data_IF_798474792154
#
_entry.id   IF_798474792154
#
_cell.length_a   1.000
_cell.length_b   1.000
_cell.length_c   1.000
_cell.angle_alpha   90.00
_cell.angle_beta   90.00
_cell.angle_gamma   90.00
#
_symmetry.space_group_name_H-M   'P 1'
#
loop_
_entity.id
_entity.type
_entity.pdbx_description
1 polymer ?
#
# COMPACT_ATOMS: atom_id res chain seq x y z
N UNK A 1 -13.37 22.20 -14.73
CA UNK A 1 -12.41 23.34 -14.02
C UNK A 1 -12.58 24.42 -15.23
N UNK A 2 -12.19 26.00 -14.75
CA UNK A 2 -12.24 27.34 -15.59
C UNK A 2 -10.73 27.84 -15.31
N UNK A 3 -9.97 27.09 -14.64
CA UNK A 3 -8.85 27.83 -14.63
C UNK A 3 -7.90 28.62 -15.84
N UNK A 4 -7.79 27.83 -16.96
CA UNK A 4 -7.92 28.33 -18.60
C UNK A 4 -8.08 29.20 -18.51
N UNK A 5 -8.94 30.19 -18.01
CA UNK A 5 -9.51 31.24 -18.21
C UNK A 5 -9.66 32.46 -17.59
N UNK A 6 -8.39 32.11 -16.58
CA UNK A 6 -7.25 32.86 -15.64
C UNK A 6 -6.27 32.76 -16.21
N UNK A 7 -5.79 32.48 -17.10
CA UNK A 7 -4.12 32.17 -16.97
C UNK A 7 -3.47 30.59 -17.83
N UNK A 8 -2.47 30.23 -18.03
CA UNK A 8 -1.57 29.25 -18.39
C UNK A 8 -1.35 28.08 -18.17
N UNK A 9 -2.54 28.01 -17.08
CA UNK A 9 -2.56 26.70 -16.03
C UNK A 9 -2.10 25.14 -16.85
N UNK A 10 -2.36 25.28 -18.08
CA UNK A 10 -2.37 24.18 -18.64
C UNK A 10 -1.00 24.03 -19.36
N UNK A 11 -0.18 23.02 -20.14
CA UNK A 11 1.14 23.10 -20.95
C UNK A 11 0.30 22.28 -21.82
N UNK A 12 0.64 21.96 -23.27
CA UNK A 12 0.89 21.21 -24.54
C UNK A 12 2.06 20.45 -24.22
N UNK A 13 3.37 20.70 -23.40
CA UNK A 13 4.34 19.85 -23.92
C UNK A 13 4.48 18.54 -23.43
N UNK A 14 3.25 17.98 -22.35
CA UNK A 14 3.35 16.87 -21.54
C UNK A 14 1.36 16.40 -21.71
N UNK A 15 1.27 14.98 -21.23
CA UNK A 15 0.19 15.08 -21.38
C UNK A 15 0.13 13.82 -20.43
N UNK A 16 -0.92 14.05 -19.39
CA UNK A 16 -1.37 12.92 -18.55
C UNK A 16 -2.43 12.13 -19.25
N UNK A 17 -2.59 10.65 -18.15
CA UNK A 17 -3.51 9.83 -18.21
C UNK A 17 -5.24 10.60 -18.00
N UNK A 18 -5.24 11.58 -17.22
CA UNK A 18 -6.57 11.95 -17.13
C UNK A 18 -6.62 13.79 -17.45
N UNK A 19 -5.79 14.13 -18.40
CA UNK A 19 -5.71 15.02 -19.65
C UNK A 19 -4.76 16.06 -19.76
N UNK A 20 -4.79 17.54 -19.90
CA UNK A 20 -3.70 18.21 -19.97
C UNK A 20 -3.11 18.64 -18.45
N UNK A 21 -1.41 18.32 -19.08
CA UNK A 21 -0.40 18.62 -17.91
C UNK A 21 -0.88 19.77 -17.26
N UNK A 22 -0.18 20.17 -16.04
CA UNK A 22 -0.03 21.43 -15.14
C UNK A 22 1.13 21.93 -15.65
N UNK A 23 1.02 23.25 -15.71
CA UNK A 23 2.64 23.86 -16.85
C UNK A 23 3.14 24.47 -15.03
N UNK A 24 4.14 23.75 -14.79
CA UNK A 24 5.18 23.88 -13.84
C UNK A 24 6.33 24.25 -14.13
N UNK A 25 6.45 24.30 -16.04
CA UNK A 25 8.45 24.99 -16.17
C UNK A 25 7.79 25.44 -17.68
N UNK A 26 7.20 25.42 -17.70
CA UNK A 26 6.90 26.83 -19.36
C UNK A 26 6.84 28.24 -19.12
N UNK A 27 6.47 28.54 -20.04
CA UNK A 27 6.14 30.23 -19.96
C UNK A 27 5.40 30.45 -18.63
N UNK A 28 4.84 31.18 -17.99
CA UNK A 28 4.14 31.93 -16.97
C UNK A 28 3.50 31.05 -15.95
N UNK A 29 4.57 29.72 -16.02
CA UNK A 29 4.67 28.80 -15.11
C UNK A 29 4.31 29.00 -13.35
N UNK A 30 5.16 30.70 -13.26
CA UNK A 30 5.26 31.09 -11.69
C UNK A 30 4.20 31.04 -10.82
N UNK A 31 3.68 31.63 -11.49
CA UNK A 31 2.19 31.69 -10.52
C UNK A 31 1.11 30.41 -10.25
N UNK A 32 1.85 29.27 -11.52
CA UNK A 32 1.03 27.62 -11.71
C UNK A 32 1.88 27.10 -10.81
N UNK A 33 2.78 27.32 -10.20
CA UNK A 33 3.63 27.08 -9.40
C UNK A 33 3.73 27.23 -7.95
N UNK A 34 3.36 28.68 -7.68
CA UNK A 34 2.65 28.83 -6.25
C UNK A 34 1.79 28.87 -5.86
N UNK A 35 0.82 28.72 -7.11
CA UNK A 35 -0.63 28.35 -6.73
C UNK A 35 -0.54 26.91 -5.72
N UNK A 36 -0.19 25.96 -6.47
CA UNK A 36 0.13 24.87 -5.66
C UNK A 36 0.59 24.37 -4.29
N UNK A 37 1.77 25.32 -4.64
CA UNK A 37 2.74 25.17 -3.03
C UNK A 37 1.73 26.14 -2.28
N UNK A 38 1.50 27.24 -2.04
CA UNK A 38 0.46 28.14 -1.64
C UNK A 38 -0.92 27.48 -1.06
N UNK A 39 -1.83 26.69 -1.69
CA UNK A 39 -2.50 25.68 -1.60
C UNK A 39 -2.18 24.46 -0.65
N UNK A 40 -1.03 23.44 -0.49
CA UNK A 40 -0.23 23.18 0.29
C UNK A 40 -0.38 23.74 1.54
N UNK A 41 0.72 24.57 1.93
CA UNK A 41 0.68 25.53 3.16
C UNK A 41 -0.61 25.97 3.70
N UNK A 42 -1.35 26.13 3.10
CA UNK A 42 -3.23 26.85 3.31
C UNK A 42 -3.99 25.75 4.28
N UNK A 43 -3.44 24.32 3.36
CA UNK A 43 -4.01 23.24 4.38
C UNK A 43 -3.23 23.27 5.73
N UNK A 44 -2.39 23.27 6.18
CA UNK A 44 -1.54 23.22 6.92
C UNK A 44 -2.00 24.20 8.04
N UNK A 45 -2.00 25.67 7.72
CA UNK A 45 -1.89 26.77 8.26
C UNK A 45 -3.61 27.11 8.74
N UNK A 46 -4.53 26.99 7.78
CA UNK A 46 -5.47 27.52 7.92
C UNK A 46 -6.68 26.22 8.31
N UNK A 47 -6.37 24.90 8.35
CA UNK A 47 -7.30 23.62 8.76
C UNK A 47 -6.63 22.64 9.65
N UNK A 48 -4.97 23.45 9.85
CA UNK A 48 -4.32 22.08 11.07
C UNK A 48 -3.99 20.97 10.50
N UNK A 49 -4.19 20.25 9.05
CA UNK A 49 -3.38 19.14 8.79
C UNK A 49 -2.50 18.49 9.17
N UNK A 50 -1.65 17.73 9.51
CA UNK A 50 -0.57 17.07 9.78
C UNK A 50 0.66 16.67 8.82
N UNK A 51 -0.35 16.01 7.87
CA UNK A 51 0.06 15.22 6.68
C UNK A 51 -0.55 15.65 5.35
N UNK A 52 0.04 16.31 4.54
CA UNK A 52 -0.75 16.03 2.96
C UNK A 52 -0.38 14.91 1.97
N UNK A 53 -1.00 13.69 1.16
CA UNK A 53 -0.69 12.78 0.10
C UNK A 53 -0.96 13.33 -0.64
N UNK A 54 0.35 13.52 -1.85
CA UNK A 54 0.22 14.06 -2.63
C UNK A 54 -0.25 12.97 -3.86
N UNK A 55 -1.53 13.67 -4.88
CA UNK A 55 -1.61 12.25 -6.07
C UNK A 55 -0.81 12.40 -7.02
N UNK A 56 -1.01 10.65 -7.45
CA UNK A 56 0.27 10.71 -8.83
C UNK A 56 1.04 11.97 -9.26
N UNK A 57 2.02 11.65 -8.25
CA UNK A 57 3.31 12.36 -8.21
C UNK A 57 4.15 12.21 -9.94
N UNK A 58 3.91 11.16 -10.80
CA UNK A 58 4.85 10.82 -11.29
C UNK A 58 3.83 11.37 -12.89
N UNK A 59 2.65 12.21 -12.86
CA UNK A 59 2.63 13.01 -13.33
C UNK A 59 2.35 13.94 -13.31
N UNK A 60 3.47 15.02 -12.46
CA UNK A 60 3.90 16.03 -12.39
C UNK A 60 5.38 16.11 -13.11
N UNK A 61 4.94 16.67 -13.95
CA UNK A 61 6.04 16.99 -15.13
C UNK A 61 6.95 18.50 -14.60
N UNK A 62 7.88 18.37 -14.54
CA UNK A 62 8.53 19.22 -14.53
C UNK A 62 10.04 19.29 -14.33
N UNK A 63 10.91 19.65 -15.63
CA UNK A 63 12.24 20.03 -16.51
C UNK A 63 13.16 20.68 -15.88
N UNK A 64 12.49 21.77 -14.34
CA UNK A 64 13.23 22.79 -13.82
C UNK A 64 13.97 22.66 -13.48
N UNK A 65 15.29 23.49 -13.03
CA UNK A 65 16.86 23.05 -12.37
C UNK A 65 15.96 22.50 -10.65
N UNK A 66 14.93 23.46 -10.31
CA UNK A 66 14.13 22.46 -8.84
C UNK A 66 12.88 22.04 -9.31
N UNK A 67 12.56 20.91 -8.90
CA UNK A 67 11.51 20.71 -9.27
C UNK A 67 10.08 21.02 -7.98
N UNK A 68 9.34 21.04 -8.75
CA UNK A 68 7.91 21.82 -7.46
C UNK A 68 7.95 20.94 -6.57
N UNK A 69 8.16 19.93 -6.65
CA UNK A 69 8.30 18.83 -5.42
C UNK A 69 9.26 18.99 -4.46
N UNK A 70 10.59 19.40 -4.69
CA UNK A 70 11.38 19.85 -4.06
C UNK A 70 11.05 21.31 -3.30
N UNK A 71 10.99 22.42 -4.26
CA UNK A 71 10.25 23.53 -3.74
C UNK A 71 9.53 23.60 -2.88
N UNK A 72 8.10 22.83 -3.10
CA UNK A 72 7.33 22.58 -1.78
C UNK A 72 7.69 22.00 -0.58
N UNK A 73 8.39 20.63 -0.71
CA UNK A 73 8.95 20.01 0.23
C UNK A 73 9.51 21.72 1.27
N UNK A 74 10.50 21.96 0.81
CA UNK A 74 11.34 23.24 1.09
C UNK A 74 10.29 23.98 2.10
N UNK A 75 9.63 24.76 1.14
CA UNK A 75 8.17 26.15 1.67
C UNK A 75 7.20 24.89 2.97
N UNK A 76 6.91 23.38 3.18
CA UNK A 76 6.46 23.09 4.24
C UNK A 76 7.47 22.76 5.06
N UNK A 77 9.08 22.50 5.10
CA UNK A 77 9.77 22.61 6.00
C UNK A 77 10.15 23.74 6.55
N UNK A 78 9.62 24.96 5.96
CA UNK A 78 10.16 26.29 6.78
C UNK A 78 8.59 26.19 7.01
N UNK A 79 7.72 26.28 6.82
CA UNK A 79 6.17 26.42 7.54
C UNK A 79 6.14 25.40 9.16
N UNK A 80 6.67 24.15 8.67
CA UNK A 80 6.76 23.36 10.13
C UNK A 80 7.76 23.94 11.06
N UNK A 81 8.90 24.27 10.65
CA UNK A 81 9.43 25.02 11.67
C UNK A 81 9.41 26.31 12.44
N UNK A 82 8.27 27.31 11.58
CA UNK A 82 8.05 28.36 12.60
C UNK A 82 6.38 27.54 13.20
N UNK A 83 5.54 26.74 12.35
CA UNK A 83 5.04 26.73 13.68
C UNK A 83 5.34 25.71 15.08
N UNK A 84 6.46 24.78 14.62
CA UNK A 84 6.91 24.54 15.34
C UNK A 84 6.07 22.88 15.97
N UNK A 85 5.42 22.43 14.89
CA UNK A 85 5.38 21.11 14.63
C UNK A 85 5.83 20.49 13.38
N UNK A 86 5.69 19.14 13.07
CA UNK A 86 6.26 18.45 12.38
C UNK A 86 4.81 18.39 11.14
N UNK A 87 5.48 18.56 9.95
CA UNK A 87 4.63 18.79 8.55
C UNK A 87 4.77 17.24 7.86
N UNK A 88 3.86 17.50 7.05
CA UNK A 88 3.88 15.24 6.32
C UNK A 88 3.95 15.70 5.02
N UNK A 89 4.66 15.14 4.03
CA UNK A 89 4.32 14.97 2.18
C UNK A 89 4.40 13.84 1.95
N UNK A 90 3.34 13.36 1.57
CA UNK A 90 3.59 11.89 1.26
C UNK A 90 3.43 11.64 0.02
N UNK A 91 3.62 11.13 -0.73
CA UNK A 91 3.90 10.90 -2.51
C UNK A 91 3.25 9.50 -2.88
N UNK A 92 2.05 9.24 -3.61
CA UNK A 92 1.62 8.34 -4.47
C UNK A 92 2.80 8.58 -5.63
N UNK A 93 3.14 7.80 -5.80
CA UNK A 93 4.11 7.31 -7.21
C UNK A 93 4.23 5.93 -7.67
N UNK A 94 3.85 5.99 -8.81
CA UNK A 94 4.36 5.10 -9.80
C UNK A 94 5.72 4.57 -10.19
N UNK A 95 6.76 5.48 -9.86
CA UNK A 95 8.11 5.07 -10.65
C UNK A 95 8.77 4.43 -10.23
N UNK A 96 8.68 3.87 -8.74
CA UNK A 96 9.61 3.12 -7.99
C UNK A 96 10.90 4.41 -7.73
N UNK A 97 10.78 5.64 -7.74
CA UNK A 97 12.15 6.57 -7.69
C UNK A 97 11.98 6.54 -6.22
N UNK A 98 13.27 6.27 -5.61
CA UNK A 98 13.73 7.06 -4.62
C UNK A 98 14.09 8.23 -4.63
N UNK A 99 14.32 9.02 -5.69
CA UNK A 99 14.65 10.20 -5.69
C UNK A 99 13.25 11.17 -5.04
N UNK A 100 12.53 10.68 -5.31
CA UNK A 100 10.90 11.24 -4.49
C UNK A 100 11.01 11.72 -2.96
N UNK A 101 11.75 10.44 -2.42
CA UNK A 101 11.95 10.53 -1.01
C UNK A 101 13.30 10.57 -0.26
N UNK A 102 14.37 10.81 -1.44
CA UNK A 102 15.73 11.36 -0.76
C UNK A 102 15.72 12.58 -0.24
N UNK A 103 16.91 13.02 0.48
CA UNK A 103 17.42 14.42 1.04
C UNK A 103 17.87 14.95 -0.04
N UNK A 104 17.55 16.22 -0.07
CA UNK A 104 17.38 17.48 -1.41
C UNK A 104 19.10 17.34 -1.64
N UNK A 105 19.91 17.45 -0.28
CA UNK A 105 21.14 17.66 -0.56
C UNK A 105 21.83 16.54 -1.23
N UNK A 106 21.53 15.46 -1.57
CA UNK A 106 21.52 14.17 -1.88
C UNK A 106 20.79 14.27 -2.91
N UNK A 107 20.56 15.35 -3.80
CA UNK A 107 19.27 15.36 -5.24
C UNK A 107 18.11 14.57 -5.32
N UNK A 108 17.85 14.47 -4.39
CA UNK A 108 15.98 14.05 -4.09
C UNK A 108 15.56 15.41 -4.16
N UNK A 109 13.86 14.78 -3.72
CA UNK A 109 12.82 15.92 -3.50
C UNK A 109 12.37 16.40 -2.32
N UNK A 110 13.24 15.73 -0.86
CA UNK A 110 12.75 15.68 0.00
C UNK A 110 11.20 15.16 0.76
N UNK A 111 10.56 15.04 0.08
CA UNK A 111 9.50 14.29 1.01
C UNK A 111 9.41 12.67 1.54
N UNK A 112 8.46 13.04 2.78
CA UNK A 112 8.84 12.44 4.12
C UNK A 112 8.40 11.04 3.47
N UNK A 113 7.68 10.78 2.94
CA UNK A 113 7.61 9.07 2.53
C UNK A 113 6.94 8.82 1.12
N UNK A 114 6.41 7.45 0.75
CA UNK A 114 5.93 7.65 -0.65
C UNK A 114 4.90 6.15 -0.68
N UNK A 115 4.06 5.94 -1.24
CA UNK A 115 3.19 4.32 -1.46
C UNK A 115 4.38 3.75 -2.36
N UNK A 116 4.19 2.74 -1.57
CA UNK A 116 5.15 1.23 -2.07
C UNK A 116 4.42 0.16 -2.86
N UNK A 117 3.36 0.26 -3.99
CA UNK A 117 2.59 -0.40 -4.78
C UNK A 117 2.47 -2.03 -4.71
N UNK A 118 4.21 -2.19 -5.39
CA UNK A 118 4.63 -3.21 -5.14
C UNK A 118 4.94 -4.28 -4.26
N UNK A 119 4.49 -3.96 -2.98
CA UNK A 119 4.01 -5.01 -1.78
C UNK A 119 2.23 -5.24 -1.86
N UNK A 120 1.53 -4.67 -2.25
CA UNK A 120 0.11 -5.24 -2.23
C UNK A 120 0.03 -5.78 -3.09
N UNK A 121 0.30 -5.64 -4.39
CA UNK A 121 0.54 -6.12 -5.82
C UNK A 121 0.91 -7.40 -5.24
N UNK A 122 1.94 -7.93 -4.91
CA UNK A 122 2.72 -9.12 -4.41
C UNK A 122 1.57 -10.00 -3.74
N UNK A 123 1.08 -9.36 -2.56
CA UNK A 123 0.30 -10.09 -1.50
C UNK A 123 -0.98 -10.47 -1.86
N UNK A 124 -2.02 -9.43 -3.11
CA UNK A 124 -2.49 -9.85 -3.72
C UNK A 124 -2.73 -10.66 -4.57
N UNK A 125 -1.64 -11.02 -5.53
CA UNK A 125 -1.62 -11.98 -6.33
C UNK A 125 -1.12 -13.46 -5.73
N UNK A 126 -0.36 -13.35 -4.55
CA UNK A 126 -0.46 -14.38 -4.05
C UNK A 126 -1.50 -15.19 -3.37
N UNK A 127 -2.51 -14.32 -2.73
CA UNK A 127 -3.76 -14.91 -2.68
C UNK A 127 -4.64 -14.65 -3.44
N UNK A 128 -4.98 -13.98 -4.46
CA UNK A 128 -6.22 -14.39 -5.44
C UNK A 128 -5.67 -15.07 -6.53
N UNK A 129 -4.29 -15.40 -6.89
CA UNK A 129 -4.02 -15.89 -7.99
C UNK A 129 -4.39 -15.31 -9.39
N UNK A 130 -4.71 -13.68 -9.43
CA UNK A 130 -5.45 -13.00 -10.15
C UNK A 130 -3.61 -12.19 -11.06
N UNK A 131 -3.69 -12.44 -12.72
CA UNK A 131 -2.88 -12.42 -14.00
C UNK A 131 -3.23 -11.55 -14.71
N UNK A 132 -3.91 -10.22 -14.50
CA UNK A 132 -4.86 -9.28 -15.02
C UNK A 132 -4.21 -8.10 -14.78
N UNK A 133 -3.59 -7.12 -16.08
CA UNK A 133 -3.40 -5.95 -15.67
C UNK A 133 -1.77 -5.87 -15.06
N UNK A 134 -1.80 -4.93 -13.99
CA UNK A 134 -0.04 -4.56 -13.45
C UNK A 134 0.03 -6.14 -12.50
N UNK A 135 -0.61 -7.09 -12.37
CA UNK A 135 -0.68 -8.17 -11.37
C UNK A 135 -0.05 -8.96 -12.04
N UNK A 136 0.33 -9.27 -13.78
CA UNK A 136 1.01 -9.96 -14.32
C UNK A 136 2.59 -10.06 -13.97
N UNK A 137 2.74 -8.40 -13.53
CA UNK A 137 4.28 -8.64 -12.94
C UNK A 137 4.72 -9.56 -11.72
N UNK A 138 3.48 -9.77 -11.23
CA UNK A 138 3.85 -10.17 -9.68
C UNK A 138 3.12 -11.94 -9.79
N UNK A 139 3.21 -12.47 -8.44
CA UNK A 139 2.61 -13.62 -8.07
C UNK A 139 3.80 -14.40 -7.34
N UNK A 140 5.20 -14.75 -7.01
CA UNK A 140 6.00 -15.43 -6.84
C UNK A 140 6.15 -14.72 -5.25
N UNK A 141 6.38 -16.11 -4.30
CA UNK A 141 6.22 -15.60 -2.95
C UNK A 141 8.07 -14.49 -2.39
N UNK A 142 8.63 -14.86 -3.01
CA UNK A 142 10.31 -14.10 -3.27
C UNK A 142 10.31 -13.19 -3.48
N UNK A 143 9.17 -12.51 -4.39
CA UNK A 143 8.63 -11.14 -4.63
C UNK A 143 8.29 -9.98 -3.39
N UNK A 144 7.66 -10.96 -2.84
CA UNK A 144 6.76 -10.45 -1.26
C UNK A 144 8.25 -10.52 -0.48
N UNK A 145 9.04 -11.44 -0.51
CA UNK A 145 10.12 -11.50 0.24
C UNK A 145 10.92 -10.69 0.09
N UNK A 146 11.52 -10.01 -1.41
CA UNK A 146 11.97 -8.74 -1.75
C UNK A 146 11.32 -7.29 -1.05
N UNK A 147 10.19 -7.27 -1.46
CA UNK A 147 9.41 -6.46 -1.20
C UNK A 147 9.44 -5.86 0.43
N UNK A 148 9.61 -7.07 1.09
CA UNK A 148 9.99 -6.59 2.71
C UNK A 148 11.44 -5.98 3.01
N UNK A 149 12.04 -6.40 2.27
CA UNK A 149 13.64 -5.56 2.56
C UNK A 149 14.12 -4.57 2.05
N UNK A 150 13.53 -4.34 0.74
CA UNK A 150 13.87 -3.61 -0.46
C UNK A 150 12.74 -2.75 -0.65
N UNK A 151 11.38 -2.93 -0.15
CA UNK A 151 10.17 -1.69 -0.29
C UNK A 151 9.69 -2.13 -2.08
N UNK A 152 10.55 -1.80 -2.64
CA UNK A 152 10.31 -2.32 -4.16
C UNK A 152 10.59 -3.44 -4.49
N UNK A 153 10.21 -3.94 -5.76
CA UNK A 153 9.76 -5.55 -6.77
C UNK A 153 10.95 -5.26 -7.55
N UNK A 154 10.25 -3.51 -8.22
CA UNK A 154 11.50 -3.68 -9.39
C UNK A 154 12.60 -2.54 -8.75
N UNK A 155 13.56 -3.14 -9.12
CA UNK A 155 15.02 -1.89 -8.64
C UNK A 155 15.73 -2.01 -9.87
N UNK A 156 14.70 -1.52 -11.04
CA UNK A 156 15.79 -1.29 -12.36
C UNK A 156 16.07 -2.80 -13.02
N UNK A 157 14.98 -3.22 -13.10
CA UNK A 157 14.65 -4.77 -13.51
C UNK A 157 13.68 -4.56 -14.86
N UNK A 158 13.45 -5.28 -16.14
CA UNK A 158 12.91 -5.42 -16.82
C UNK A 158 10.94 -5.79 -15.95
N UNK A 159 10.34 -5.12 -16.27
CA UNK A 159 8.85 -5.17 -16.00
C UNK A 159 8.23 -5.86 -17.25
N UNK A 160 8.19 -7.10 -17.36
CA UNK A 160 6.81 -7.60 -18.44
C UNK A 160 5.66 -6.83 -19.01
N UNK A 161 5.02 -7.06 -17.80
CA UNK A 161 3.54 -6.04 -18.07
C UNK A 161 4.06 -3.98 -18.23
N UNK A 162 4.54 -3.54 -18.09
CA UNK A 162 5.00 -2.15 -18.35
C UNK A 162 6.10 -2.36 -19.90
N UNK A 163 6.46 -3.42 -20.24
CA UNK A 163 7.39 -3.78 -21.29
C UNK A 163 8.28 -2.23 -21.04
N UNK A 164 8.90 -2.06 -20.12
CA UNK A 164 10.24 -1.11 -19.91
C UNK A 164 11.01 -1.78 -18.43
N UNK A 165 12.29 -1.20 -18.31
CA UNK A 165 12.97 -1.11 -17.03
C UNK A 165 11.89 -0.21 -15.96
N UNK A 166 11.83 -0.62 -14.77
CA UNK A 166 11.47 0.04 -13.63
C UNK A 166 12.13 0.10 -12.47
N UNK A 167 11.87 1.01 -11.89
CA UNK A 167 11.97 1.83 -10.39
C UNK A 167 13.99 1.29 -10.55
N UNK A 168 14.02 1.83 -8.85
CA UNK A 168 15.48 1.98 -8.50
C UNK A 168 15.65 1.32 -7.46
N UNK A 169 16.54 1.18 -6.35
CA UNK A 169 17.64 0.91 -5.75
C UNK A 169 17.17 1.75 -4.23
N UNK A 170 16.13 0.90 -3.60
CA UNK A 170 15.41 1.59 -2.25
C UNK A 170 15.93 0.98 -0.63
N UNK A 171 17.51 0.27 -0.85
CA UNK A 171 17.67 -0.87 -0.09
C UNK A 171 18.39 0.31 1.27
N UNK A 172 19.08 1.52 0.61
CA UNK A 172 19.15 2.48 1.76
C UNK A 172 18.73 3.39 2.48
N UNK A 173 16.91 3.35 2.36
CA UNK A 173 16.19 4.05 2.83
C UNK A 173 15.14 3.57 4.18
N UNK A 174 15.17 3.91 5.00
CA UNK A 174 14.01 3.46 6.17
C UNK A 174 12.73 2.93 5.94
N UNK A 175 12.20 2.33 6.57
CA UNK A 175 10.45 1.23 6.26
C UNK A 175 9.74 2.57 6.48
N UNK A 176 9.79 3.90 7.22
CA UNK A 176 9.32 4.77 7.73
C UNK A 176 8.80 5.81 6.59
N UNK A 177 9.90 5.79 5.57
CA UNK A 177 9.36 6.30 4.13
C UNK A 177 8.64 5.80 3.15
N UNK A 178 8.12 4.49 3.57
CA UNK A 178 7.16 3.63 2.90
C UNK A 178 5.59 2.88 2.72
N UNK A 179 4.90 3.79 2.49
CA UNK A 179 3.28 3.24 2.99
C UNK A 179 2.90 2.37 1.92
N UNK A 180 2.68 1.09 3.19
CA UNK A 180 1.95 0.03 2.20
C UNK A 180 0.74 -0.54 2.55
N UNK A 181 -0.41 -1.08 1.53
CA UNK A 181 -1.20 -1.51 2.03
C UNK A 181 -1.50 -2.79 1.55
N UNK A 182 -2.76 -3.34 2.38
CA UNK A 182 -3.70 -4.41 1.55
C UNK A 182 -4.73 -3.82 1.03
N UNK A 183 -5.03 -2.97 0.89
CA UNK A 183 -6.59 -2.36 0.38
C UNK A 183 -6.24 -1.10 0.46
N UNK A 184 -6.52 0.36 -0.43
CA UNK A 184 -7.02 1.37 -0.85
C UNK A 184 -7.95 1.86 -1.32
N UNK A 185 -8.30 3.03 -1.71
CA UNK A 185 -9.37 3.43 -2.08
C UNK A 185 -9.35 3.06 -4.09
N UNK A 186 -7.96 3.18 -4.48
CA UNK A 186 -7.49 2.75 -6.54
C UNK A 186 -7.68 1.22 -6.10
N UNK A 187 -6.72 0.33 -5.35
CA UNK A 187 -6.87 -0.94 -5.36
C UNK A 187 -8.75 -1.90 -5.04
N UNK A 188 -9.00 -1.45 -4.76
CA UNK A 188 -10.79 -1.53 -4.79
C UNK A 188 -11.49 -0.64 -5.51
N UNK A 189 -11.28 0.38 -5.52
CA UNK A 189 -12.54 1.10 -6.57
C UNK A 189 -12.35 1.47 -8.16
N UNK A 190 -10.63 0.72 -8.34
CA UNK A 190 -10.67 0.81 -9.70
C UNK A 190 -10.37 -0.66 -10.55
N UNK A 191 -11.34 -1.49 -9.58
CA UNK A 191 -12.13 -3.00 -10.00
C UNK A 191 -12.93 -2.43 -10.29
N UNK A 192 -13.58 -3.25 -11.36
CA UNK A 192 -14.78 -3.37 -12.39
C UNK A 192 -16.30 -3.21 -11.19
N UNK A 193 -16.14 -3.70 -10.35
CA UNK A 193 -17.25 -4.14 -9.18
C UNK A 193 -16.50 -3.75 -8.35
N UNK A 194 -15.69 -2.83 -7.76
CA UNK A 194 -15.07 -2.45 -6.30
C UNK A 194 -14.99 -3.16 -5.19
N UNK A 195 -14.45 -4.71 -6.07
CA UNK A 195 -14.35 -6.07 -4.78
C UNK A 195 -13.46 -5.69 -3.54
N UNK A 196 -14.22 -5.94 -2.21
CA UNK A 196 -13.17 -5.68 -1.00
C UNK A 196 -12.00 -6.76 -1.38
N UNK A 197 -10.65 -7.42 -1.17
CA UNK A 197 -10.00 -8.12 -0.69
C UNK A 197 -10.82 -9.10 0.67
N UNK A 198 -11.90 -9.06 1.39
CA UNK A 198 -12.67 -9.82 2.18
C UNK A 198 -13.81 -10.50 1.22
N UNK A 199 -13.94 -10.27 -0.19
CA UNK A 199 -15.06 -10.96 -0.57
C UNK A 199 -14.73 -11.84 -2.03
N UNK A 200 -12.99 -11.28 -2.42
CA UNK A 200 -12.23 -12.66 -2.87
C UNK A 200 -11.61 -13.32 -2.45
N UNK A 201 -11.07 -13.60 -0.82
CA UNK A 201 -10.28 -14.67 -0.60
C UNK A 201 -11.30 -15.04 0.56
N UNK A 202 -10.49 -15.98 1.51
CA UNK A 202 -10.77 -16.58 2.03
C UNK A 202 -10.82 -16.07 3.37
N UNK A 203 -11.28 -16.71 4.69
CA UNK A 203 -11.45 -15.43 6.02
C UNK A 203 -9.82 -16.07 6.86
N UNK A 204 -8.98 -17.05 6.19
CA UNK A 204 -7.55 -17.30 6.66
C UNK A 204 -7.33 -16.25 5.93
N UNK A 205 -7.28 -16.36 4.70
CA UNK A 205 -6.29 -15.50 3.61
C UNK A 205 -6.50 -13.71 4.02
N UNK A 206 -7.51 -13.38 4.46
CA UNK A 206 -7.92 -12.00 5.43
C UNK A 206 -6.91 -11.87 6.36
N UNK A 207 -6.96 -12.83 7.24
CA UNK A 207 -5.64 -13.46 8.98
C UNK A 207 -4.87 -13.15 8.25
N UNK A 208 -4.03 -13.79 7.20
CA UNK A 208 -2.56 -13.65 6.54
C UNK A 208 -2.29 -12.23 6.26
N UNK A 209 -3.27 -11.43 5.28
CA UNK A 209 -2.96 -10.41 4.91
C UNK A 209 -2.90 -8.86 5.88
N UNK A 210 -3.38 -9.18 7.06
CA UNK A 210 -3.77 -8.23 8.32
C UNK A 210 -1.77 -8.56 8.46
N UNK A 211 -1.60 -9.91 8.89
CA UNK A 211 -0.59 -10.30 9.77
C UNK A 211 0.82 -9.86 8.47
N UNK A 212 0.89 -9.92 7.22
CA UNK A 212 1.66 -9.43 6.30
C UNK A 212 1.74 -8.13 6.47
N UNK A 213 0.76 -7.52 6.46
CA UNK A 213 0.46 -5.62 6.42
C UNK A 213 1.14 -5.43 8.02
N UNK A 214 1.04 -5.65 8.61
CA UNK A 214 0.91 -4.97 10.16
C UNK A 214 2.21 -5.25 11.20
N UNK A 215 3.03 -6.70 10.45
CA UNK A 215 4.24 -6.99 11.06
C UNK A 215 5.61 -6.80 10.43
N UNK A 216 5.16 -6.39 8.61
CA UNK A 216 6.03 -5.37 7.82
C UNK A 216 7.27 -3.97 8.73
N UNK A 217 8.07 -3.87 8.23
CA UNK A 217 9.18 -2.42 8.77
C UNK A 217 8.10 -1.54 7.67
N UNK A 218 7.52 -1.62 7.20
CA UNK A 218 7.18 -0.22 6.38
C UNK A 218 6.01 0.03 7.36
N UNK A 219 5.31 1.34 6.69
CA UNK A 219 4.25 2.26 7.55
C UNK A 219 2.97 1.62 6.61
N UNK A 220 1.86 1.07 7.55
CA UNK A 220 0.80 0.30 7.10
C UNK A 220 -0.28 1.31 6.90
N UNK A 221 -0.59 1.42 5.71
CA UNK A 221 -2.32 2.16 5.54
C UNK A 221 -3.13 1.22 5.55
N UNK A 222 -4.53 1.60 6.11
CA UNK A 222 -5.62 0.66 5.88
C UNK A 222 -6.56 1.59 5.40
N UNK A 223 -7.53 0.75 4.55
CA UNK A 223 -8.62 1.06 3.93
C UNK A 223 -10.23 0.70 5.02
N UNK A 224 -10.78 1.65 5.08
CA UNK A 224 -12.02 2.22 5.83
C UNK A 224 -12.78 0.78 5.79
N UNK A 225 -12.87 -0.18 6.87
CA UNK A 225 -14.13 -1.00 7.21
C UNK A 225 -12.90 -2.66 6.74
N UNK A 226 -11.70 -2.86 5.81
CA UNK A 226 -10.65 -3.43 6.08
C UNK A 226 -10.55 -4.38 7.60
N UNK A 227 -10.67 -3.46 8.64
CA UNK A 227 -10.21 -3.82 9.85
C UNK A 227 -11.30 -4.97 10.16
N UNK A 228 -12.52 -4.97 9.96
CA UNK A 228 -13.48 -6.09 10.30
C UNK A 228 -13.69 -6.51 8.83
N UNK A 229 -13.59 -6.51 8.00
CA UNK A 229 -13.94 -7.76 6.61
C UNK A 229 -15.17 -6.84 6.29
N UNK A 230 -15.34 -5.55 6.23
CA UNK A 230 -16.32 -4.82 5.20
C UNK A 230 -16.27 -5.38 3.89
N UNK A 231 -17.54 -5.84 3.51
CA UNK A 231 -18.38 -6.78 2.44
C UNK A 231 -18.65 -5.55 1.08
N UNK A 232 -19.10 -4.80 1.72
CA UNK A 232 -19.63 -3.50 0.70
C UNK A 232 -18.56 -3.18 -0.27
N UNK A 233 -19.01 -2.88 -1.27
CA UNK A 233 -17.62 -2.37 -1.90
C UNK A 233 -17.51 -0.94 -1.97
N UNK A 234 -16.41 -0.86 -3.11
CA UNK A 234 -16.02 0.60 -3.14
C UNK A 234 -15.86 0.76 -4.65
N UNK A 235 -17.31 2.13 -5.14
CA UNK A 235 -17.18 2.23 -6.44
C UNK A 235 -16.75 3.56 -6.72
N UNK A 236 -16.50 3.58 -8.07
CA UNK A 236 -16.07 4.80 -8.81
C UNK A 236 -17.52 5.26 -8.82
N UNK A 237 -17.80 6.80 -8.39
CA UNK A 237 -19.04 7.35 -8.24
C UNK A 237 -18.68 8.74 -8.66
N UNK A 238 -19.55 9.69 -9.33
CA UNK A 238 -19.57 11.27 -9.73
C UNK A 238 -21.12 11.66 -9.39
N UNK A 239 -20.86 12.80 -9.49
CA UNK A 239 -21.56 14.08 -9.65
C UNK A 239 -21.88 15.11 -9.97
N UNK A 240 -21.39 14.76 -11.40
CA UNK A 240 -21.12 16.04 -12.44
C UNK A 240 -22.44 17.03 -12.49
N UNK A 241 -22.64 18.20 -12.74
CA UNK A 241 -24.02 18.39 -13.35
C UNK A 241 -23.70 18.71 -14.76
N UNK A 242 -22.55 19.04 -15.58
CA UNK A 242 -22.34 19.00 -16.91
C UNK A 242 -22.86 17.65 -17.45
N UNK A 243 -23.70 17.26 -18.87
CA UNK A 243 -24.06 16.25 -19.15
C UNK A 243 -22.66 15.84 -20.09
N UNK A 244 -22.31 16.48 -20.68
CA UNK A 244 -21.18 16.18 -21.93
C UNK A 244 -20.00 15.27 -20.51
N UNK A 245 -19.74 16.25 -19.52
CA UNK A 245 -18.63 15.26 -18.48
C UNK A 245 -19.41 13.81 -17.90
N UNK A 246 -20.40 14.34 -17.89
CA UNK A 246 -21.25 12.51 -17.66
C UNK A 246 -20.87 11.64 -18.45
N UNK A 247 -21.41 11.69 -19.88
CA UNK A 247 -21.38 11.24 -20.66
C UNK A 247 -19.50 10.92 -21.30
N UNK A 248 -18.74 11.78 -20.91
CA UNK A 248 -17.64 11.36 -21.02
C UNK A 248 -17.34 10.57 -20.04
N UNK A 249 -17.48 10.27 -18.83
CA UNK A 249 -16.94 9.60 -17.74
C UNK A 249 -17.74 8.31 -17.74
N UNK A 250 -18.97 7.86 -18.48
CA UNK A 250 -20.02 6.56 -18.65
C UNK A 250 -19.11 6.28 -19.88
N UNK A 251 -18.63 6.43 -20.88
CA UNK A 251 -18.08 6.34 -22.19
C UNK A 251 -16.10 5.79 -21.63
N UNK A 252 -15.45 6.71 -20.71
CA UNK A 252 -13.98 6.44 -20.31
C UNK A 252 -14.54 4.78 -19.59
N UNK A 253 -15.07 4.86 -18.80
CA UNK A 253 -15.21 3.41 -17.80
C UNK A 253 -15.53 2.29 -18.75
N UNK A 254 -16.34 2.60 -19.88
CA UNK A 254 -16.56 1.30 -20.66
C UNK A 254 -15.56 0.81 -21.51
N UNK A 255 -14.62 1.93 -21.79
CA UNK A 255 -13.51 1.20 -22.82
C UNK A 255 -12.42 1.05 -21.78
N UNK A 256 -11.86 1.17 -20.82
CA UNK A 256 -11.12 1.06 -19.83
C UNK A 256 -11.83 -0.51 -19.31
N UNK A 257 -13.11 -1.15 -19.09
CA UNK A 257 -13.18 -2.25 -18.40
C UNK A 257 -13.28 -3.57 -19.97
N UNK A 258 -13.81 -2.45 -21.67
CA UNK A 258 -13.07 -3.19 -22.15
C UNK A 258 -11.74 -3.91 -22.50
N UNK A 259 -10.59 -3.15 -22.40
CA UNK A 259 -9.41 -3.34 -21.99
C UNK A 259 -8.75 -4.53 -21.64
N UNK A 260 -9.87 -4.78 -20.24
CA UNK A 260 -9.44 -5.72 -18.88
C UNK A 260 -10.36 -6.80 -19.74
N UNK A 261 -10.98 -6.65 -20.09
CA UNK A 261 -11.63 -8.44 -21.04
C UNK A 261 -13.09 -8.48 -20.00
N UNK A 262 -13.12 -7.63 -19.01
CA UNK A 262 -14.28 -8.35 -17.40
C UNK A 262 -15.49 -8.64 -18.66
N UNK A 263 -16.30 -9.24 -18.14
CA UNK A 263 -18.06 -9.43 -19.06
C UNK A 263 -18.91 -9.46 -17.65
N UNK A 264 -19.37 -8.31 -17.62
CA UNK A 264 -20.35 -8.31 -16.32
C UNK A 264 -21.11 -6.78 -16.62
N UNK A 265 -22.05 -6.70 -16.33
CA UNK A 265 -22.96 -5.19 -15.58
C UNK A 265 -22.48 -4.24 -14.88
N UNK A 266 -21.82 -3.14 -16.08
CA UNK A 266 -21.02 -2.15 -14.71
C UNK A 266 -21.61 -1.11 -14.24
N UNK A 267 -21.85 -0.58 -13.22
CA UNK A 267 -22.31 0.31 -12.08
C UNK A 267 -22.05 1.82 -13.05
N UNK A 268 -23.82 2.53 -13.39
CA UNK A 268 -23.38 3.58 -13.66
C UNK A 268 -22.34 4.60 -12.67
N UNK A 269 -21.54 5.06 -12.79
CA UNK A 269 -21.52 6.27 -11.95
C UNK A 269 -21.49 7.15 -11.21
N UNK A 270 -22.63 7.69 -12.26
CA UNK A 270 -23.55 8.63 -11.68
C UNK A 270 -24.70 8.13 -10.71
N UNK A 271 -25.10 7.47 -10.76
CA UNK A 271 -25.83 6.52 -10.31
C UNK A 271 -26.02 6.69 -8.64
N UNK A 272 -27.13 7.06 -8.06
CA UNK A 272 -27.02 7.48 -6.52
C UNK A 272 -26.93 6.11 -6.03
N UNK A 273 -27.68 4.64 -6.48
CA UNK A 273 -27.32 3.53 -6.13
C UNK A 273 -25.62 2.87 -5.58
N UNK A 274 -24.76 3.33 -7.06
CA UNK A 274 -23.24 3.45 -7.04
C UNK A 274 -22.90 4.26 -5.63
N UNK A 275 -22.94 5.21 -5.29
CA UNK A 275 -22.52 5.88 -4.16
C UNK A 275 -23.50 4.91 -2.50
N UNK A 276 -24.62 4.96 -2.64
CA UNK A 276 -25.19 4.06 -1.77
C UNK A 276 -24.17 2.91 -0.96
N UNK A 277 -24.67 1.94 -2.55
CA UNK A 277 -23.50 0.61 -2.10
C UNK A 277 -22.43 0.59 -1.29
N UNK A 278 -21.52 1.69 -1.69
CA UNK A 278 -20.15 2.09 -1.28
C UNK A 278 -20.41 2.62 0.01
N UNK A 279 -21.44 2.43 1.02
CA UNK A 279 -21.87 2.75 2.24
C UNK A 279 -20.94 2.12 3.35
N UNK A 280 -20.20 2.12 4.11
CA UNK A 280 -20.42 1.11 5.11
C UNK A 280 -21.38 0.02 5.71
N UNK A 281 -21.01 -0.91 5.84
CA UNK A 281 -21.99 -2.10 6.70
C UNK A 281 -21.32 -1.53 8.23
N UNK A 282 -22.05 -1.22 8.76
CA UNK A 282 -20.95 -1.61 10.61
C UNK A 282 -21.37 -2.88 11.27
N UNK A 283 -21.36 -3.54 10.67
CA UNK A 283 -21.94 -5.22 11.38
C UNK A 283 -20.59 -5.63 11.69
N UNK A 284 -19.85 -5.00 12.57
CA UNK A 284 -18.25 -5.84 13.22
C UNK A 284 -18.66 -6.18 14.82
N UNK A 285 -19.55 -6.28 14.94
CA UNK A 285 -20.56 -6.71 16.54
C UNK A 285 -20.40 -8.26 16.80
N UNK A 286 -19.81 -8.98 15.84
CA UNK A 286 -20.22 -10.41 15.73
C UNK A 286 -18.96 -11.55 15.20
N UNK A 287 -19.43 -12.75 14.90
CA UNK A 287 -18.82 -13.72 14.09
C UNK A 287 -17.57 -13.10 13.69
N UNK A 288 -17.20 -13.66 12.64
CA UNK A 288 -16.36 -13.47 11.74
C UNK A 288 -15.28 -11.46 11.97
N UNK A 289 -16.37 -10.88 11.54
CA UNK A 289 -16.10 -9.32 11.78
C UNK A 289 -15.64 -9.39 12.81
N UNK A 290 -15.95 -9.54 14.16
CA UNK A 290 -15.59 -9.68 15.54
C UNK A 290 -14.40 -9.82 15.84
N UNK A 291 -14.13 -10.82 15.15
CA UNK A 291 -12.72 -11.65 14.95
C UNK A 291 -11.43 -11.03 14.54
N UNK A 292 -11.84 -10.70 13.16
CA UNK A 292 -10.98 -10.33 12.16
C UNK A 292 -10.70 -8.36 13.06
N UNK A 293 -11.73 -7.88 13.51
CA UNK A 293 -11.19 -6.83 14.34
C UNK A 293 -10.65 -6.45 15.39
N UNK A 294 -10.89 -7.61 16.44
CA UNK A 294 -10.23 -8.14 17.48
C UNK A 294 -8.36 -8.68 17.19
N UNK A 295 -8.47 -9.19 16.10
CA UNK A 295 -6.82 -9.97 15.28
C UNK A 295 -6.23 -8.31 15.12
N UNK A 296 -6.80 -7.48 14.52
CA UNK A 296 -6.16 -6.13 13.91
C UNK A 296 -5.79 -5.52 15.08
N UNK A 297 -6.70 -5.08 15.78
CA UNK A 297 -6.12 -4.74 17.14
C UNK A 297 -5.37 -5.09 17.83
N UNK A 298 -4.85 -6.27 18.25
CA UNK A 298 -3.86 -6.95 18.81
C UNK A 298 -2.59 -7.11 17.93
N UNK A 299 -2.68 -7.45 16.52
CA UNK A 299 -1.86 -6.88 15.49
C UNK A 299 -1.32 -5.40 15.96
N UNK A 300 -2.21 -4.55 16.03
CA UNK A 300 -1.46 -3.14 15.83
C UNK A 300 -0.88 -2.74 17.68
N UNK A 301 -1.39 -3.45 18.39
CA UNK A 301 -0.91 -3.32 20.14
C UNK A 301 0.39 -4.36 19.83
N UNK A 302 0.67 -5.10 19.66
CA UNK A 302 2.16 -6.27 19.18
C UNK A 302 3.35 -4.59 18.23
N UNK A 303 2.76 -4.45 17.43
CA UNK A 303 3.22 -3.33 16.59
C UNK A 303 3.91 -2.53 17.74
N UNK A 304 2.85 -1.44 18.70
CA UNK A 304 3.30 -0.63 19.12
C UNK A 304 4.26 -1.39 20.30
N UNK A 305 4.08 -2.27 21.01
CA UNK A 305 4.84 -2.83 22.32
C UNK A 305 6.03 -3.44 21.79
N UNK A 306 6.05 -4.26 21.06
CA UNK A 306 7.00 -5.00 21.08
C UNK A 306 8.24 -4.16 19.95
N UNK A 307 9.31 -3.96 21.05
CA UNK A 307 10.46 -3.22 19.75
C UNK A 307 11.13 -3.87 18.88
N UNK A 308 11.02 -5.16 18.08
CA UNK A 308 11.55 -5.39 16.73
C UNK A 308 10.28 -4.76 16.03
N UNK A 309 8.89 -4.91 16.33
CA UNK A 309 7.99 -4.53 15.44
C UNK A 309 8.06 -3.23 15.40
N UNK A 310 7.92 -2.26 16.84
CA UNK A 310 7.74 -0.97 16.57
C UNK A 310 9.11 0.12 15.45
N UNK A 311 9.89 -0.71 15.73
CA UNK A 311 11.21 -0.04 15.14
C UNK A 311 10.80 -0.39 13.48
N UNK A 312 11.17 0.83 12.73
CA UNK A 312 10.87 0.59 10.98
C UNK A 312 11.77 0.50 10.52
N UNK A 313 12.73 -0.28 11.14
CA UNK A 313 14.69 -0.56 10.53
C UNK A 313 14.18 -1.86 9.12
N UNK A 314 14.92 -1.84 8.59
CA UNK A 314 14.91 -2.75 7.25
C UNK A 314 16.18 -3.52 7.20
N UNK A 315 17.07 -2.92 8.14
CA UNK A 315 18.60 -3.19 8.36
C UNK A 315 18.43 -4.20 9.19
N UNK A 316 17.98 -4.01 10.03
CA UNK A 316 17.76 -4.96 11.54
C UNK A 316 16.21 -6.63 10.77
N UNK A 317 16.44 -6.65 9.81
CA UNK A 317 15.30 -7.37 8.80
C UNK A 317 15.89 -8.52 8.16
N UNK A 318 15.39 -9.53 8.24
CA UNK A 318 15.13 -10.91 7.26
C UNK A 318 14.41 -11.02 6.86
N UNK A 319 14.30 -11.44 5.44
CA UNK A 319 12.76 -12.25 4.85
C UNK A 319 13.04 -13.28 4.18
N UNK A 320 12.93 -14.80 4.17
CA UNK A 320 13.45 -15.56 3.00
C UNK A 320 12.07 -16.25 3.13
N UNK A 321 12.10 -17.29 1.18
CA UNK A 321 10.94 -17.50 0.92
C UNK A 321 11.13 -18.81 0.72
N UNK A 322 10.51 -19.92 0.62
CA UNK A 322 10.52 -21.34 -0.01
C UNK A 322 9.11 -21.29 -1.21
N UNK A 323 9.78 -20.70 -2.23
CA UNK A 323 8.91 -20.62 -3.65
C UNK A 323 8.03 -21.93 -3.82
N UNK A 324 8.23 -23.10 -3.88
CA UNK A 324 7.46 -23.72 -4.11
C UNK A 324 6.56 -24.79 -2.97
N UNK A 325 6.99 -24.10 -1.29
CA UNK A 325 5.64 -24.27 -0.78
C UNK A 325 5.23 -23.09 -0.90
N UNK A 326 5.45 -21.74 -1.25
CA UNK A 326 4.93 -20.74 -0.66
C UNK A 326 4.88 -20.09 0.52
N UNK A 327 5.98 -20.43 1.02
CA UNK A 327 6.14 -20.05 2.78
C UNK A 327 7.28 -18.85 2.61
N UNK A 328 6.93 -18.00 3.22
CA UNK A 328 7.71 -16.77 3.83
C UNK A 328 7.81 -16.22 5.31
N UNK A 329 9.55 -16.62 5.68
CA UNK A 329 9.64 -16.42 7.14
C UNK A 329 10.08 -14.77 6.71
N UNK A 330 10.07 -14.27 8.62
CA UNK A 330 10.14 -12.78 8.49
C UNK A 330 10.81 -12.89 9.67
N UNK A 331 11.95 -12.25 9.96
CA UNK A 331 12.56 -12.42 11.33
C UNK A 331 13.23 -11.03 11.72
N UNK A 332 12.93 -10.23 12.50
CA UNK A 332 12.98 -8.94 12.83
C UNK A 332 13.88 -8.97 13.87
N UNK A 333 14.43 -7.55 14.45
CA UNK A 333 14.56 -7.25 16.00
C UNK A 333 15.46 -6.11 15.73
N UNK A 334 15.53 -5.60 17.22
CA UNK A 334 15.76 -4.34 18.15
C UNK A 334 16.35 -4.81 19.21
N UNK A 335 18.06 -4.41 19.22
CA UNK A 335 18.74 -4.67 20.41
C UNK A 335 18.19 -6.02 20.94
N UNK A 336 17.78 -6.66 21.94
CA UNK A 336 17.46 -7.99 22.77
C UNK A 336 16.22 -8.26 21.92
N UNK A 337 14.92 -7.69 21.47
CA UNK A 337 14.14 -7.74 21.16
C UNK A 337 13.84 -8.52 19.83
N UNK A 338 13.73 -9.71 19.85
CA UNK A 338 13.33 -10.70 18.42
C UNK A 338 12.21 -10.94 18.37
N UNK A 339 11.38 -11.48 16.68
CA UNK A 339 10.35 -11.79 16.58
C UNK A 339 10.70 -12.55 15.29
N UNK A 340 10.09 -13.81 15.10
CA UNK A 340 10.24 -14.60 13.80
C UNK A 340 8.78 -15.06 13.58
N UNK A 341 8.42 -14.36 12.92
CA UNK A 341 7.10 -14.94 11.72
C UNK A 341 7.26 -16.09 10.62
N UNK A 342 6.33 -17.03 10.52
CA UNK A 342 6.33 -17.80 9.74
C UNK A 342 4.67 -17.71 9.01
N UNK A 343 4.86 -17.10 7.61
CA UNK A 343 3.28 -17.20 6.98
C UNK A 343 3.56 -18.43 5.77
N UNK A 344 2.48 -18.86 5.41
CA UNK A 344 1.72 -19.77 4.62
C UNK A 344 0.72 -19.48 3.62
N UNK A 345 1.44 -19.22 2.73
CA UNK A 345 0.19 -18.35 1.58
C UNK A 345 0.03 -19.96 0.69
N UNK A 346 0.01 -20.88 0.94
CA UNK A 346 -0.41 -22.17 0.13
C UNK A 346 -1.35 -22.30 0.73
N UNK A 347 -2.60 -22.76 -0.31
CA UNK A 347 -4.32 -23.14 0.15
C UNK A 347 -4.23 -24.60 0.86
N UNK A 348 -2.73 -25.38 1.58
CA UNK A 348 -2.74 -26.78 1.79
C UNK A 348 -1.83 -26.58 2.98
N UNK A 349 -1.78 -27.75 3.84
CA UNK A 349 -0.47 -27.65 4.92
C UNK A 349 0.65 -27.93 4.28
N UNK A 350 1.78 -27.10 5.08
CA UNK A 350 3.14 -27.26 4.47
C UNK A 350 3.84 -27.99 5.20
N UNK A 351 4.21 -29.33 5.50
CA UNK A 351 5.84 -29.59 6.40
C UNK A 351 6.76 -28.75 5.57
N UNK A 352 7.69 -28.39 6.55
CA UNK A 352 8.73 -27.74 6.59
C UNK A 352 9.83 -28.11 7.98
N UNK A 353 11.31 -27.90 7.38
CA UNK A 353 12.41 -27.81 8.07
C UNK A 353 12.69 -26.29 8.02
N UNK A 354 12.31 -25.11 9.50
CA UNK A 354 12.33 -23.99 9.17
C UNK A 354 14.25 -23.86 9.28
N UNK A 355 15.18 -23.67 8.44
CA UNK A 355 16.24 -22.18 9.24
C UNK A 355 15.97 -20.91 10.43
N UNK A 356 15.80 -21.63 11.78
CA UNK A 356 15.51 -21.10 12.84
C UNK A 356 16.78 -19.93 13.50
N UNK A 357 16.36 -18.86 13.10
CA UNK A 357 17.21 -17.61 13.87
C UNK A 357 17.60 -18.25 15.32
N UNK A 358 19.23 -18.01 15.95
CA UNK A 358 19.46 -19.21 17.02
C UNK A 358 18.63 -17.98 18.38
N UNK A 359 17.86 -18.95 18.87
CA UNK A 359 17.24 -18.28 20.57
C UNK A 359 16.02 -19.31 20.98
N UNK A 360 15.71 -18.66 21.87
CA UNK A 360 14.50 -19.46 22.50
C UNK A 360 13.46 -18.75 22.23
N UNK A 361 12.74 -19.21 21.30
CA UNK A 361 11.19 -18.66 20.20
C UNK A 361 9.95 -19.78 21.05
N UNK A 362 9.42 -18.43 21.74
CA UNK A 362 7.83 -18.55 22.38
C UNK A 362 7.21 -18.10 21.65
N UNK A 363 5.43 -18.94 21.36
CA UNK A 363 4.73 -18.74 20.43
C UNK A 363 4.01 -17.31 21.26
N UNK A 364 3.72 -16.25 20.28
CA UNK A 364 2.55 -15.66 21.02
C UNK A 364 1.59 -15.00 20.05
N UNK A 365 1.28 -14.94 19.37
CA UNK A 365 0.03 -15.63 17.62
C UNK A 365 0.13 -16.83 16.98
N UNK A 366 -0.76 -17.03 16.82
CA UNK A 366 -1.52 -18.24 15.64
C UNK A 366 -2.57 -17.97 15.04
N UNK A 367 -2.80 -17.55 14.01
CA UNK A 367 -4.21 -17.01 13.13
C UNK A 367 -5.04 -18.56 13.18
N UNK A 368 -4.16 -19.59 12.76
CA UNK A 368 -5.69 -21.09 13.31
C UNK A 368 -5.63 -21.42 14.72
N UNK A 369 -5.20 -20.52 15.62
CA UNK A 369 -6.07 -20.83 17.10
C UNK A 369 -7.24 -20.31 17.22
N UNK A 370 -8.53 -20.97 17.83
CA UNK A 370 -9.84 -21.02 17.71
C UNK A 370 -10.24 -19.74 18.25
N UNK A 371 -9.47 -18.79 19.11
CA UNK A 371 -10.00 -17.41 19.30
C UNK A 371 -10.09 -16.90 18.39
N UNK A 372 -9.38 -16.83 16.86
CA UNK A 372 -9.22 -15.86 15.89
C UNK A 372 -10.68 -16.99 14.63
N UNK A 373 -11.24 -17.73 15.30
CA UNK A 373 -11.90 -18.42 14.34
C UNK A 373 -11.24 -19.46 13.47
N UNK A 374 -10.25 -19.81 13.91
CA UNK A 374 -9.16 -20.66 13.05
C UNK A 374 -9.62 -21.99 12.64
N UNK A 375 -8.92 -23.27 11.77
CA UNK A 375 -9.29 -23.92 11.52
C UNK A 375 -8.63 -25.38 12.58
N UNK A 376 -7.22 -24.59 14.07
CA UNK A 376 -6.39 -25.44 14.51
C UNK A 376 -5.31 -25.49 14.35
N UNK A 377 -4.38 -24.47 15.37
CA UNK A 377 -3.21 -24.40 15.37
C UNK A 377 -2.50 -25.68 15.73
N UNK A 378 -1.24 -26.36 14.40
CA UNK A 378 -0.62 -26.94 14.31
C UNK A 378 0.77 -26.88 15.07
N UNK A 379 1.16 -25.43 14.74
CA UNK A 379 2.32 -24.84 15.63
C UNK A 379 3.01 -24.95 16.63
N UNK A 380 4.25 -25.70 17.50
CA UNK A 380 4.40 -25.82 18.64
C UNK A 380 4.50 -24.27 19.57
N UNK A 381 4.19 -24.72 20.94
CA UNK A 381 4.43 -23.62 22.03
C UNK A 381 6.06 -22.69 21.83
N UNK A 382 6.68 -23.50 21.33
CA UNK A 382 8.13 -23.25 21.61
C UNK A 382 8.79 -23.86 20.56
N UNK A 383 9.72 -23.26 19.53
CA UNK A 383 10.31 -23.93 18.62
C UNK A 383 12.19 -24.26 19.44
N UNK A 384 11.99 -25.24 18.48
CA UNK A 384 13.06 -26.30 18.63
C UNK A 384 14.20 -26.63 17.56
N UNK A 385 15.10 -26.24 17.81
CA UNK A 385 16.16 -26.94 16.42
C UNK A 385 15.71 -28.04 15.11
N UNK A 386 15.77 -27.65 14.57
CA UNK A 386 15.49 -29.36 13.46
C UNK A 386 14.34 -29.66 13.73
N UNK A 387 13.61 -29.30 14.50
CA UNK A 387 12.00 -29.69 14.25
C UNK A 387 11.41 -29.95 13.20
N UNK A 388 10.52 -30.78 12.47
CA UNK A 388 9.61 -30.94 11.64
C UNK A 388 8.43 -30.08 11.75
N UNK A 389 8.15 -28.68 11.20
CA UNK A 389 7.09 -27.95 11.60
C UNK A 389 5.54 -28.40 10.59
N UNK A 390 4.61 -28.26 10.86
CA UNK A 390 3.64 -27.89 9.64
C UNK A 390 2.67 -26.91 9.85
N UNK A 391 2.60 -26.05 8.90
CA UNK A 391 1.69 -24.85 9.13
C UNK A 391 0.39 -25.02 8.68
N UNK A 392 -0.64 -24.76 9.16
CA UNK A 392 -2.12 -24.92 7.99
C UNK A 392 -2.06 -23.94 7.25
N UNK A 393 -2.94 -24.01 5.85
CA UNK A 393 -3.08 -23.41 4.71
C UNK A 393 -3.12 -21.41 5.29
N UNK A 394 -2.85 -20.87 4.53
CA UNK A 394 -3.17 -19.18 4.52
C UNK A 394 -3.24 -18.47 5.75
N UNK A 395 -2.29 -18.94 6.75
CA UNK A 395 -2.17 -18.61 8.49
C UNK A 395 -0.54 -18.28 8.20
N UNK A 396 -0.42 -17.49 9.32
CA UNK A 396 0.77 -16.84 10.35
C UNK A 396 0.76 -17.40 11.26
N UNK A 397 1.92 -17.61 11.89
CA UNK A 397 2.50 -17.78 13.40
C UNK A 397 3.56 -16.76 14.12
N UNK A 398 3.46 -16.05 14.56
CA UNK A 398 4.42 -15.18 15.44
C UNK A 398 5.04 -15.50 16.74
N UNK A 399 6.42 -15.87 16.65
CA UNK A 399 7.46 -15.93 17.98
C UNK A 399 8.08 -14.84 18.10
N UNK A 400 8.38 -14.74 19.54
CA UNK A 400 9.11 -13.77 20.44
C UNK A 400 10.37 -14.72 21.08
N UNK A 401 11.47 -14.17 20.93
CA UNK A 401 12.84 -14.19 21.51
C UNK A 401 12.69 -13.58 23.19
#
# INVERSE_FOLDING_TARGET
>A
NYTSLFGPYFTEAYKTPWGAAMNFDDVHSEGVRNYFIENALYWFENYHFDALRLDAIHAIYDLGAKHVLQEMAEKVEALSASLGRKLYLIAESDLNDVRVIREKELGGHGMDAQWSDDFHHCLHTLLTGEQIGYYKDFGKIEQLAKAYKESFVYSWEYAPHRKRFHGSDASDRPGHQFVICTQNHDQVGNRMLGERLSTLVSFEALKLAAGALLLSANLPLLFMGEEYGEEAPFLYFVSHTDPDLVKAVREGRKKEFAAFHLEGEYKDPESHDTFHESQLKWNWQEGKNKALRELYQHLIQLRQSIPALKNLDKKNLEASAIEEDKLLFLHRWHDESQIFCILNFNDKNVNFNPTLPNGNWQKILDTSEPKWMGSGSTMPDKLIAEQQLTIPPQSFTLYQQ
#
